data_IF_791542925534
#
_entry.id   IF_791542925534
#
_cell.length_a   1.000
_cell.length_b   1.000
_cell.length_c   1.000
_cell.angle_alpha   90.00
_cell.angle_beta   90.00
_cell.angle_gamma   90.00
#
_symmetry.space_group_name_H-M   'P 1'
#
loop_
_entity.id
_entity.type
_entity.pdbx_description
1 polymer ?
#
# COMPACT_ATOMS: atom_id res chain seq x y z
N UNK A 1 12.08 7.11 -14.89
CA UNK A 1 12.01 7.12 -15.86
C UNK A 1 12.33 6.85 -17.11
N UNK A 2 12.77 5.12 -16.56
CA UNK A 2 13.19 4.14 -17.93
C UNK A 2 11.34 3.39 -18.35
N UNK A 3 10.75 3.32 -17.59
CA UNK A 3 9.19 3.17 -18.08
C UNK A 3 8.57 4.50 -18.99
N UNK A 4 9.55 5.54 -18.71
CA UNK A 4 8.16 6.39 -19.75
C UNK A 4 9.27 7.20 -21.13
N UNK A 5 10.45 6.50 -20.72
CA UNK A 5 11.23 6.53 -22.57
C UNK A 5 11.56 7.99 -22.45
N UNK A 6 12.47 8.16 -24.00
CA UNK A 6 12.87 9.29 -23.92
C UNK A 6 11.85 10.25 -24.39
N UNK A 7 12.18 11.55 -24.02
CA UNK A 7 10.95 12.54 -24.37
C UNK A 7 10.35 13.20 -23.13
N UNK A 8 10.34 12.25 -21.76
CA UNK A 8 9.80 12.91 -21.09
C UNK A 8 10.88 13.36 -19.61
N UNK A 9 10.78 14.26 -18.80
CA UNK A 9 11.45 14.75 -17.76
C UNK A 9 10.78 14.77 -16.48
N UNK A 10 11.10 14.09 -15.31
CA UNK A 10 10.64 13.79 -14.52
C UNK A 10 10.95 14.34 -13.27
N UNK A 11 10.36 15.28 -12.53
CA UNK A 11 11.28 16.41 -11.63
C UNK A 11 10.21 15.74 -10.14
N UNK A 12 10.98 15.84 -9.13
CA UNK A 12 10.66 15.43 -7.84
C UNK A 12 9.81 16.95 -7.30
N UNK A 13 9.15 16.93 -5.85
CA UNK A 13 8.30 17.68 -5.43
C UNK A 13 9.44 18.83 -5.18
N UNK A 14 11.16 18.04 -4.75
CA UNK A 14 12.03 18.93 -4.30
C UNK A 14 12.55 19.53 -5.48
N UNK A 15 12.63 19.30 -6.46
CA UNK A 15 13.08 19.87 -7.81
C UNK A 15 12.11 21.21 -8.00
N UNK A 16 10.77 21.51 -7.85
CA UNK A 16 9.64 22.35 -7.92
C UNK A 16 9.48 22.79 -6.57
N UNK A 17 10.47 22.90 -6.13
CA UNK A 17 10.16 23.96 -4.45
C UNK A 17 9.44 23.36 -3.47
N UNK A 18 8.51 21.91 -3.61
CA UNK A 18 7.39 21.86 -2.67
C UNK A 18 8.24 21.05 -1.38
N UNK A 19 8.12 21.69 -0.45
CA UNK A 19 8.66 20.60 0.91
C UNK A 19 7.96 20.44 1.87
N UNK A 20 6.52 20.89 1.66
CA UNK A 20 5.29 20.84 3.03
C UNK A 20 4.94 19.43 1.95
N UNK A 21 4.14 18.51 3.44
CA UNK A 21 3.74 17.50 3.49
C UNK A 21 2.03 18.09 2.30
N UNK A 22 1.60 17.45 1.20
CA UNK A 22 0.40 16.73 0.62
C UNK A 22 -0.51 16.78 1.63
N UNK A 23 -1.82 17.48 1.57
CA UNK A 23 -2.65 16.80 2.47
C UNK A 23 -3.14 15.60 2.34
N UNK A 24 -3.90 14.77 2.81
CA UNK A 24 -4.36 13.17 2.33
C UNK A 24 -5.31 13.22 3.14
N UNK A 25 -6.47 14.05 3.30
CA UNK A 25 -7.74 14.09 3.67
C UNK A 25 -8.56 13.28 3.40
N UNK A 26 -8.77 12.71 2.38
CA UNK A 26 -9.58 11.67 1.73
C UNK A 26 -10.05 10.49 2.58
N UNK A 27 -11.23 9.09 2.16
CA UNK A 27 -11.18 8.55 3.03
C UNK A 27 -11.26 7.21 2.02
N UNK A 28 -10.75 7.38 1.06
CA UNK A 28 -10.13 6.33 -0.13
C UNK A 28 -8.81 6.92 -1.01
N UNK A 29 -8.26 5.53 -1.42
CA UNK A 29 -6.63 5.92 -2.35
C UNK A 29 -7.18 6.73 -3.45
N UNK A 30 -8.31 6.30 -3.87
CA UNK A 30 -8.99 7.71 -5.17
C UNK A 30 -8.72 8.43 -4.75
N UNK A 31 -9.63 9.12 -3.58
CA UNK A 31 -9.89 10.55 -3.39
C UNK A 31 -8.59 11.10 -2.59
N UNK A 32 -7.74 10.56 -2.31
CA UNK A 32 -6.05 11.12 -1.76
C UNK A 32 -4.72 11.12 -2.81
N UNK A 33 -5.24 10.44 -4.07
CA UNK A 33 -4.28 10.12 -5.31
C UNK A 33 -4.69 11.44 -6.01
N UNK A 34 -5.79 11.68 -6.03
CA UNK A 34 -7.09 12.91 -7.17
C UNK A 34 -6.58 14.39 -6.35
N UNK A 35 -6.39 14.23 -4.99
CA UNK A 35 -6.23 15.51 -3.87
C UNK A 35 -4.54 15.91 -4.28
N UNK A 36 -3.64 14.69 -4.24
CA UNK A 36 -2.51 15.61 -4.18
C UNK A 36 -1.95 15.62 -5.41
N UNK A 37 -2.86 15.28 -6.87
CA UNK A 37 -2.18 15.66 -8.24
C UNK A 37 -3.01 17.12 -8.24
N UNK A 38 -4.03 17.05 -8.01
CA UNK A 38 -5.23 18.47 -7.89
C UNK A 38 -3.87 19.26 -7.24
N UNK A 39 -3.58 19.21 -6.16
CA UNK A 39 -2.73 20.20 -5.52
C UNK A 39 -1.80 20.40 -6.11
N UNK A 40 -0.81 19.58 -6.39
CA UNK A 40 0.38 19.86 -7.51
C UNK A 40 0.39 20.42 -8.51
N UNK A 41 -1.04 20.02 -9.54
CA UNK A 41 -1.45 21.07 -10.50
C UNK A 41 -1.60 22.83 -10.75
N UNK A 42 -2.67 22.44 -9.05
CA UNK A 42 -2.40 24.00 -8.82
C UNK A 42 -1.22 24.88 -8.03
N UNK A 43 -0.12 24.30 -7.73
CA UNK A 43 1.05 24.78 -7.30
C UNK A 43 1.67 25.00 -8.52
N UNK A 44 1.94 23.84 -9.47
CA UNK A 44 3.23 24.02 -10.75
C UNK A 44 2.83 24.95 -11.99
N UNK A 45 1.16 24.73 -12.11
CA UNK A 45 0.26 24.94 -13.11
C UNK A 45 0.92 23.48 -14.70
N UNK A 46 1.42 22.87 -14.28
CA UNK A 46 2.22 21.80 -15.15
C UNK A 46 1.43 20.47 -15.35
N UNK A 47 1.60 19.39 -16.17
CA UNK A 47 0.99 18.31 -16.36
C UNK A 47 1.84 17.17 -15.08
N UNK A 48 0.90 16.66 -13.99
CA UNK A 48 1.76 16.06 -13.44
C UNK A 48 1.09 14.89 -12.72
N UNK A 49 1.94 14.28 -12.28
CA UNK A 49 1.42 12.64 -11.72
C UNK A 49 1.08 12.64 -10.07
N UNK A 50 -0.08 11.87 -9.10
CA UNK A 50 0.51 11.60 -8.06
C UNK A 50 0.07 10.17 -8.13
N UNK A 51 0.57 9.56 -6.48
CA UNK A 51 -0.08 7.80 -6.61
C UNK A 51 -0.54 8.16 -5.20
N UNK A 52 -1.85 7.23 -4.66
CA UNK A 52 -1.70 6.79 -3.36
C UNK A 52 -1.89 5.48 -3.32
N UNK A 53 -1.19 4.67 -2.62
CA UNK A 53 -0.88 2.80 -2.30
C UNK A 53 -1.46 2.60 -1.22
N UNK A 54 -1.94 1.70 -0.74
CA UNK A 54 -2.82 1.19 0.56
C UNK A 54 -2.93 -0.27 0.76
N UNK A 55 -2.02 -1.24 2.21
CA UNK A 55 -2.65 -2.40 2.30
C UNK A 55 -3.41 -2.61 2.37
N UNK A 56 -4.28 -3.35 1.61
CA UNK A 56 -6.18 -4.03 2.15
C UNK A 56 -5.81 -5.37 2.98
N UNK A 57 -6.48 -5.63 3.96
CA UNK A 57 -6.67 -6.81 4.35
C UNK A 57 -7.73 -7.16 4.93
N UNK A 58 -8.38 -8.30 4.17
CA UNK A 58 -9.50 -8.54 3.66
C UNK A 58 -10.24 -8.94 5.17
N UNK A 59 -9.77 -9.88 6.10
CA UNK A 59 -10.09 -10.40 7.33
C UNK A 59 -10.05 -8.97 8.40
N UNK A 60 -9.26 -7.92 7.90
CA UNK A 60 -9.35 -6.78 8.65
C UNK A 60 -10.65 -5.47 8.16
N UNK A 61 -11.37 -5.96 7.30
CA UNK A 61 -12.21 -4.82 6.80
C UNK A 61 -11.54 -4.18 5.43
N UNK A 62 -10.74 -4.43 4.95
CA UNK A 62 -9.73 -3.24 4.08
C UNK A 62 -8.83 -2.64 4.91
N UNK A 63 -8.67 -2.62 6.06
CA UNK A 63 -7.32 -2.23 7.00
C UNK A 63 -6.25 -2.70 6.89
N UNK A 64 -5.02 -1.83 6.73
CA UNK A 64 -4.96 -0.18 6.86
C UNK A 64 -5.42 0.54 5.83
N UNK A 65 -5.57 0.04 4.43
CA UNK A 65 -6.37 0.89 3.79
C UNK A 65 -5.43 2.50 3.21
N UNK A 66 -5.97 3.78 3.68
CA UNK A 66 -5.72 4.68 3.66
C UNK A 66 -4.99 5.26 4.88
N UNK A 67 -4.85 4.15 6.01
CA UNK A 67 -4.13 4.46 6.71
C UNK A 67 -2.92 3.78 6.74
N UNK A 68 -2.60 3.12 5.73
CA UNK A 68 -1.60 2.27 5.66
C UNK A 68 -0.23 2.98 6.45
N UNK A 69 0.35 4.26 5.82
CA UNK A 69 1.35 4.72 6.42
C UNK A 69 1.35 4.81 8.10
N UNK A 70 0.32 5.07 8.20
CA UNK A 70 -0.18 5.14 10.04
C UNK A 70 -0.76 4.88 10.90
N UNK A 71 -0.67 3.22 10.79
CA UNK A 71 -1.72 2.20 10.69
C UNK A 71 -1.67 1.83 12.79
N UNK A 72 0.10 2.15 12.96
CA UNK A 72 0.04 2.19 14.62
C UNK A 72 -0.01 3.16 15.06
N UNK A 73 0.02 4.55 14.30
CA UNK A 73 -0.34 6.03 14.60
C UNK A 73 0.65 6.64 13.68
N UNK A 74 0.84 8.46 14.44
CA UNK A 74 0.94 9.13 13.60
C UNK A 74 2.55 9.37 12.92
N UNK A 75 3.82 8.72 13.82
CA UNK A 75 4.97 8.54 13.71
C UNK A 75 5.43 7.62 12.74
N UNK A 76 4.33 7.14 11.67
CA UNK A 76 4.68 6.54 10.18
C UNK A 76 5.86 5.50 10.99
N UNK A 77 5.68 4.90 11.32
CA UNK A 77 6.45 3.52 12.30
C UNK A 77 6.00 2.54 11.31
N UNK A 78 7.16 1.66 10.17
CA UNK A 78 6.18 0.46 9.43
C UNK A 78 6.52 -0.39 10.32
N UNK A 79 7.61 -1.12 11.20
CA UNK A 79 7.61 -2.08 11.79
C UNK A 79 6.64 -2.30 12.85
N UNK A 80 6.17 -0.91 13.61
CA UNK A 80 4.57 -1.26 14.68
C UNK A 80 3.23 -1.54 13.93
N UNK A 81 3.56 -0.69 12.82
CA UNK A 81 2.56 -0.97 11.85
C UNK A 81 2.45 -2.29 11.39
N UNK A 82 3.21 -3.08 11.04
CA UNK A 82 3.59 -4.30 10.88
C UNK A 82 3.10 -5.43 11.85
N UNK A 83 3.66 -4.90 13.09
CA UNK A 83 3.06 -5.98 14.26
C UNK A 83 1.75 -5.53 14.73
N UNK A 84 1.39 -4.39 13.88
CA UNK A 84 0.11 -4.39 14.62
C UNK A 84 -1.19 -4.92 13.65
N UNK A 85 -0.70 -5.24 12.34
CA UNK A 85 -1.58 -6.16 11.35
C UNK A 85 -1.11 -7.71 11.80
N UNK A 86 0.02 -8.23 12.21
CA UNK A 86 0.17 -9.51 12.49
C UNK A 86 -0.66 -9.85 14.14
N UNK A 87 -1.00 -8.65 14.65
CA UNK A 87 -1.37 -8.84 16.58
C UNK A 87 -2.95 -9.03 15.56
N UNK A 88 -3.50 -8.22 15.18
CA UNK A 88 -5.00 -8.21 15.09
C UNK A 88 -5.08 -9.47 14.43
N UNK A 89 -4.70 -9.80 13.28
CA UNK A 89 -4.80 -11.47 12.77
C UNK A 89 -4.45 -12.57 13.67
N UNK A 90 -3.37 -12.40 14.13
CA UNK A 90 -3.55 -13.80 15.48
C UNK A 90 -4.37 -13.59 16.44
N UNK A 91 -4.62 -12.46 17.04
CA UNK A 91 -6.13 -12.40 18.31
C UNK A 91 -7.46 -13.13 17.23
N UNK A 92 -7.57 -12.31 16.12
CA UNK A 92 -8.99 -13.07 15.19
C UNK A 92 -8.60 -14.56 14.94
N UNK A 93 -7.16 -15.12 14.68
CA UNK A 93 -7.34 -16.84 14.31
C UNK A 93 -7.23 -17.32 15.71
N UNK A 94 -6.86 -17.00 17.03
CA UNK A 94 -7.00 -17.10 18.36
C UNK A 94 -8.49 -17.15 18.95
N UNK A 95 -9.13 -15.84 18.51
CA UNK A 95 -10.79 -16.14 18.76
C UNK A 95 -11.19 -17.24 18.36
N UNK A 96 -10.99 -17.59 16.53
CA UNK A 96 -11.90 -18.13 16.28
C UNK A 96 -11.50 -20.00 16.09
N UNK A 97 -10.18 -20.28 16.63
CA UNK A 97 -9.92 -21.04 17.58
C UNK A 97 -10.58 -22.01 18.89
N UNK A 98 -10.96 -20.81 19.92
CA UNK A 98 -11.45 -20.80 20.92
C UNK A 98 -12.42 -21.32 20.59
N UNK A 99 -13.12 -20.08 19.58
CA UNK A 99 -14.93 -20.43 19.31
C UNK A 99 -15.14 -21.96 18.92
N UNK A 100 -14.49 -22.70 18.10
CA UNK A 100 -14.61 -23.78 17.98
C UNK A 100 -14.39 -25.10 18.45
N UNK A 101 -13.48 -24.77 19.34
CA UNK A 101 -13.43 -25.46 20.36
C UNK A 101 -14.59 -26.04 21.40
N UNK A 102 -15.42 -25.03 21.56
CA UNK A 102 -16.62 -24.81 21.98
C UNK A 102 -17.56 -25.27 21.27
N UNK A 103 -17.26 -25.58 20.08
CA UNK A 103 -18.66 -26.45 19.05
C UNK A 103 -19.08 -24.82 18.40
N UNK A 104 -18.42 -23.93 18.32
CA UNK A 104 -18.91 -23.00 17.79
C UNK A 104 -18.74 -22.66 16.29
N UNK A 105 -19.68 -23.13 15.13
CA UNK A 105 -19.09 -22.82 13.96
C UNK A 105 -18.64 -21.05 13.57
N UNK A 106 -17.07 -21.70 13.56
CA UNK A 106 -16.52 -20.27 12.74
C UNK A 106 -15.85 -20.59 11.11
N UNK A 107 -15.82 -19.22 10.64
CA UNK A 107 -14.92 -19.10 9.08
C UNK A 107 -13.33 -19.41 9.30
N UNK A 108 -12.78 -19.41 8.89
CA UNK A 108 -11.01 -19.99 9.06
C UNK A 108 -10.70 -18.38 8.32
N UNK A 109 -9.78 -17.65 9.31
CA UNK A 109 -9.63 -16.20 9.32
C UNK A 109 -8.90 -16.39 7.88
N UNK A 110 -9.07 -15.85 7.30
CA UNK A 110 -8.08 -15.53 5.96
C UNK A 110 -6.72 -14.40 6.16
N UNK A 111 -6.49 -14.31 5.50
CA UNK A 111 -4.51 -14.19 5.72
C UNK A 111 -4.77 -13.09 4.42
N UNK A 112 -5.52 -13.54 3.11
CA UNK A 112 -5.38 -13.09 1.78
C UNK A 112 -5.66 -11.39 2.20
N UNK A 113 -4.69 -10.43 0.67
CA UNK A 113 -4.24 -9.35 1.19
C UNK A 113 -3.88 -8.77 -0.43
N UNK A 114 -3.92 -7.51 -0.74
CA UNK A 114 -3.50 -6.86 -1.50
C UNK A 114 -2.69 -5.48 -1.69
N UNK A 115 -1.74 -4.81 -2.05
CA UNK A 115 -1.25 -3.67 -2.23
C UNK A 115 -2.59 -3.23 -3.44
N UNK A 116 -3.23 -1.90 -3.16
CA UNK A 116 -3.79 -1.11 -3.93
C UNK A 116 -3.32 -0.16 -4.40
N UNK A 117 -2.78 0.70 -5.67
CA UNK A 117 -2.34 1.63 -5.63
C UNK A 117 -2.92 2.40 -6.87
N UNK A 118 -3.45 3.61 -6.52
CA UNK A 118 -4.59 4.48 -7.96
C UNK A 118 -3.21 5.72 -7.95
N UNK A 119 -2.96 5.98 -8.99
CA UNK A 119 -2.59 7.18 -10.33
C UNK A 119 -3.50 7.99 -10.31
N UNK A 120 -3.57 8.97 -10.18
CA UNK A 120 -4.16 10.32 -10.97
C UNK A 120 -2.83 11.03 -11.86
N UNK A 121 -3.34 11.13 -13.04
CA UNK A 121 -2.49 12.11 -14.12
C UNK A 121 -3.04 13.19 -14.24
N UNK A 122 -3.04 14.25 -14.35
CA UNK A 122 -3.46 14.94 -14.55
C UNK A 122 -2.90 16.03 -16.13
N UNK A 123 -3.24 15.89 -17.32
CA UNK A 123 -2.29 16.07 -18.55
C UNK A 123 -3.58 17.33 -19.04
N UNK A 124 -2.96 18.57 -19.69
CA UNK A 124 -3.80 19.83 -20.12
C UNK A 124 -5.31 19.51 -18.89
N UNK A 125 -4.63 19.61 -18.02
CA UNK A 125 -6.00 19.95 -17.13
C UNK A 125 -7.47 18.78 -17.02
N UNK A 126 -6.87 17.64 -17.92
CA UNK A 126 -8.04 16.86 -17.62
C UNK A 126 -7.04 15.55 -16.87
N UNK A 127 -8.36 14.87 -15.88
CA UNK A 127 -8.07 14.19 -14.76
C UNK A 127 -7.84 12.35 -15.72
N UNK A 128 -7.02 11.83 -15.59
CA UNK A 128 -6.86 10.56 -15.91
C UNK A 128 -6.25 9.27 -14.97
N UNK A 129 -7.46 8.51 -14.60
CA UNK A 129 -7.33 7.54 -13.33
C UNK A 129 -6.37 6.52 -13.39
N UNK A 130 -5.75 5.37 -12.37
CA UNK A 130 -5.81 4.02 -13.32
C UNK A 130 -5.10 3.64 -11.86
N UNK A 131 -5.76 2.26 -11.84
CA UNK A 131 -5.72 1.45 -10.30
C UNK A 131 -4.78 0.42 -11.08
N UNK A 132 -4.33 -0.36 -9.90
CA UNK A 132 -3.48 -1.45 -9.82
C UNK A 132 -3.64 -2.34 -8.46
N UNK A 133 -3.16 -3.83 -8.69
CA UNK A 133 -3.06 -4.36 -7.73
C UNK A 133 -2.81 -5.46 -7.39
N UNK A 134 -1.46 -5.96 -6.33
CA UNK A 134 -0.94 -7.13 -6.16
C UNK A 134 -1.38 -7.84 -5.31
N UNK A 135 -1.70 -8.68 -5.71
CA UNK A 135 -2.91 -9.98 -4.63
C UNK A 135 -1.55 -10.66 -4.11
N UNK A 136 -2.11 -11.36 -2.82
CA UNK A 136 -1.57 -11.43 -2.28
C UNK A 136 -1.76 -12.30 -0.26
N UNK A 137 -0.89 -12.25 0.58
CA UNK A 137 -1.28 -12.54 1.69
C UNK A 137 -0.45 -12.37 2.86
N UNK A 138 -0.76 -11.85 3.85
CA UNK A 138 0.11 -11.69 5.17
C UNK A 138 0.49 -12.81 5.70
N UNK A 139 1.80 -12.96 5.57
CA UNK A 139 3.02 -14.32 6.28
C UNK A 139 2.76 -13.98 7.68
N UNK A 140 3.01 -15.25 8.31
CA UNK A 140 2.31 -15.33 10.25
C UNK A 140 3.86 -14.39 10.85
N UNK A 141 4.93 -14.88 10.12
CA UNK A 141 6.30 -13.39 10.75
C UNK A 141 6.88 -12.36 9.62
N UNK A 142 7.55 -11.86 9.99
CA UNK A 142 8.30 -10.71 9.40
C UNK A 142 9.61 -11.59 8.85
N UNK A 143 9.77 -11.69 7.50
CA UNK A 143 10.66 -12.43 6.75
C UNK A 143 11.72 -11.36 5.66
N UNK A 144 12.74 -11.05 5.43
CA UNK A 144 13.98 -11.06 4.66
C UNK A 144 14.13 -9.54 5.57
N UNK A 145 14.98 -8.59 4.52
CA UNK A 145 15.76 -7.44 4.93
C UNK A 145 15.62 -6.16 3.81
N UNK A 146 15.26 -6.51 2.98
CA UNK A 146 15.05 -6.06 1.55
C UNK A 146 13.83 -5.28 1.24
N UNK A 147 13.40 -3.93 0.63
CA UNK A 147 12.15 -3.44 0.71
C UNK A 147 11.64 -2.57 1.75
N UNK A 148 11.07 -2.08 1.37
CA UNK A 148 10.60 -1.67 2.46
C UNK A 148 8.91 -1.33 3.10
N UNK A 149 8.36 -0.62 4.12
CA UNK A 149 6.91 -0.72 4.79
C UNK A 149 6.68 -1.65 4.97
N UNK A 150 5.89 -2.63 4.32
CA UNK A 150 5.00 -3.79 4.66
C UNK A 150 5.75 -4.64 4.45
N UNK A 151 6.93 -4.84 3.19
CA UNK A 151 7.33 -6.09 2.67
C UNK A 151 7.53 -7.28 3.03
N UNK A 152 8.55 -7.13 4.76
CA UNK A 152 8.70 -8.16 5.31
C UNK A 152 7.72 -9.18 5.58
N UNK A 153 5.93 -8.46 5.83
CA UNK A 153 5.17 -9.07 6.06
C UNK A 153 4.14 -9.52 4.29
N UNK A 154 4.26 -9.24 3.40
CA UNK A 154 3.42 -9.25 2.26
C UNK A 154 4.36 -10.57 1.38
N UNK A 155 3.11 -11.88 1.17
CA UNK A 155 3.53 -12.36 -0.08
C UNK A 155 2.91 -12.81 -1.07
N UNK A 156 3.48 -11.80 -2.40
CA UNK A 156 2.76 -11.97 -3.63
C UNK A 156 2.29 -12.92 -4.09
N UNK A 157 1.44 -13.43 -4.44
CA UNK A 157 0.84 -15.00 -5.31
C UNK A 157 1.98 -15.52 -6.77
N UNK A 158 2.77 -14.12 -6.88
CA UNK A 158 3.29 -15.03 -8.07
C UNK A 158 4.97 -15.76 -7.29
N UNK A 159 5.13 -15.21 -5.80
CA UNK A 159 6.30 -15.22 -5.19
C UNK A 159 5.85 -16.00 -3.99
N UNK A 160 4.95 -17.24 -3.96
CA UNK A 160 4.68 -18.13 -2.60
C UNK A 160 5.71 -18.81 -2.15
N UNK A 161 5.36 -18.23 -0.97
CA UNK A 161 6.34 -18.61 0.54
C UNK A 161 7.55 -17.28 0.72
N UNK A 162 7.94 -16.61 0.24
CA UNK A 162 8.48 -15.74 -0.09
C UNK A 162 7.97 -13.94 0.05
N UNK A 163 8.61 -13.65 1.26
CA UNK A 163 8.16 -12.17 1.34
C UNK A 163 8.46 -11.33 0.37
N UNK A 164 7.32 -9.87 -0.16
CA UNK A 164 8.60 -8.95 -0.57
C UNK A 164 10.35 -8.27 -0.43
N UNK A 165 10.28 -8.79 1.08
CA UNK A 165 11.47 -8.46 1.66
C UNK A 165 12.56 -9.82 1.54
N UNK A 166 12.28 -10.63 0.90
CA UNK A 166 13.06 -11.89 0.56
C UNK A 166 13.01 -11.84 -0.81
N UNK A 167 12.80 -11.24 -2.13
CA UNK A 167 12.83 -11.57 -3.29
C UNK A 167 13.80 -10.17 -3.44
N UNK A 168 14.01 -10.59 -4.86
CA UNK A 168 15.20 -9.13 -5.17
C UNK A 168 14.28 -8.51 -6.16
N UNK A 169 15.32 -7.18 -5.61
CA UNK A 169 13.99 -5.66 -7.17
C UNK A 169 13.87 -5.79 -8.23
N UNK A 170 14.63 -6.80 -8.76
CA UNK A 170 14.23 -6.97 -9.92
C UNK A 170 12.66 -7.92 -10.07
N UNK A 171 12.72 -8.86 -8.93
CA UNK A 171 11.72 -9.68 -8.71
C UNK A 171 10.55 -8.91 -8.65
N UNK A 172 10.77 -8.14 -7.92
CA UNK A 172 9.85 -7.00 -7.18
C UNK A 172 8.81 -6.03 -8.01
N UNK A 173 10.25 -5.68 -9.37
CA UNK A 173 9.81 -4.39 -10.28
C UNK A 173 8.98 -5.49 -11.58
N UNK A 174 9.15 -6.70 -11.44
CA UNK A 174 8.50 -7.21 -12.52
C UNK A 174 6.95 -7.90 -12.18
N UNK A 175 6.34 -7.83 -10.97
CA UNK A 175 5.31 -7.36 -10.28
C UNK A 175 4.64 -6.25 -9.83
N UNK A 176 5.54 -5.31 -9.82
CA UNK A 176 4.81 -3.71 -9.61
C UNK A 176 3.84 -3.16 -10.11
#
# INVERSE_FOLDING_TARGET
>A
SEILGEGFELVSLADVGITEDIPETGTTLRANSIQKAQYLYNEIGCDCFADDTGLEVDALGGAPGVYTARYAGEEKDFNKNMDKVLYELQRMEAEASMAASLGIKTRKVSRRARFKSVITLIIDGKIHLFEGALEGEIAREKSGNGGFGYDPIFVADEYPGLTLADITEEQKNEIS
#
